data_IF_074220485678
#
_entry.id   IF_074220485678
#
_cell.length_a   1.000
_cell.length_b   1.000
_cell.length_c   1.000
_cell.angle_alpha   90.00
_cell.angle_beta   90.00
_cell.angle_gamma   90.00
#
_symmetry.space_group_name_H-M   'P 1'
#
loop_
_entity.id
_entity.type
_entity.pdbx_description
1 polymer ?
#
# COMPACT_ATOMS: atom_id res chain seq x y z
N UNK A 1 23.11 0.02 -30.84
CA UNK A 1 23.61 2.13 -30.70
C UNK A 1 22.51 2.17 -29.95
N UNK A 2 20.85 2.62 -30.89
CA UNK A 2 19.81 2.80 -30.10
C UNK A 2 19.01 2.49 -28.85
N UNK A 3 19.38 1.09 -28.81
CA UNK A 3 18.96 -0.11 -27.53
C UNK A 3 19.55 0.25 -26.42
N UNK A 4 21.03 0.50 -26.48
CA UNK A 4 22.03 0.40 -25.36
C UNK A 4 21.89 2.19 -24.82
N UNK A 5 21.57 3.00 -25.65
CA UNK A 5 20.92 3.95 -25.08
C UNK A 5 19.87 4.34 -24.41
N UNK A 6 19.01 3.85 -24.72
CA UNK A 6 17.59 3.35 -23.93
C UNK A 6 17.82 2.79 -22.70
N UNK A 7 18.41 1.62 -22.57
CA UNK A 7 18.83 1.19 -20.84
C UNK A 7 19.53 2.30 -20.17
N UNK A 8 20.47 2.54 -20.63
CA UNK A 8 21.33 3.70 -19.86
C UNK A 8 20.19 4.64 -19.38
N UNK A 9 19.56 5.13 -20.01
CA UNK A 9 18.60 6.09 -19.60
C UNK A 9 17.68 5.78 -18.39
N UNK A 10 17.26 4.48 -18.80
CA UNK A 10 16.46 3.76 -17.72
C UNK A 10 17.01 3.81 -16.66
N UNK A 11 18.49 3.23 -16.59
CA UNK A 11 19.36 3.05 -15.33
C UNK A 11 19.95 4.32 -14.62
N UNK A 12 19.92 5.21 -15.32
CA UNK A 12 19.97 6.62 -14.80
C UNK A 12 18.73 7.33 -13.56
N UNK A 13 17.47 6.58 -14.70
CA UNK A 13 16.14 7.26 -13.49
C UNK A 13 16.19 6.28 -12.53
N UNK A 14 16.24 4.78 -12.19
CA UNK A 14 16.46 4.28 -11.46
C UNK A 14 17.58 4.38 -10.22
N UNK A 15 19.08 4.79 -10.72
CA UNK A 15 19.44 5.76 -9.39
C UNK A 15 19.17 6.87 -9.13
N UNK A 16 18.85 7.74 -9.73
CA UNK A 16 18.11 8.73 -9.42
C UNK A 16 17.28 8.26 -8.34
N UNK A 17 16.15 7.81 -8.54
CA UNK A 17 15.09 7.36 -7.57
C UNK A 17 15.80 6.75 -6.23
N UNK A 18 16.50 5.51 -6.76
CA UNK A 18 17.68 5.16 -5.22
C UNK A 18 18.43 6.35 -4.50
N UNK A 19 18.95 7.39 -5.02
CA UNK A 19 19.35 8.49 -4.66
C UNK A 19 18.68 9.16 -3.75
N UNK A 20 17.67 9.51 -4.20
CA UNK A 20 16.37 10.37 -3.74
C UNK A 20 15.75 9.42 -2.19
N UNK A 21 15.27 8.06 -2.41
CA UNK A 21 15.01 7.16 -1.27
C UNK A 21 16.06 7.30 -0.09
N UNK A 22 17.36 6.93 -0.62
CA UNK A 22 18.47 7.15 0.19
C UNK A 22 18.71 8.63 1.18
N UNK A 23 18.43 9.29 0.50
CA UNK A 23 18.71 10.78 1.05
C UNK A 23 17.94 11.15 1.36
N UNK A 24 16.08 10.21 1.42
CA UNK A 24 14.87 10.45 2.43
C UNK A 24 14.48 12.10 1.99
N UNK A 25 14.84 12.31 0.74
CA UNK A 25 14.17 13.74 -0.22
C UNK A 25 12.77 13.31 -0.59
N UNK A 26 12.26 12.21 -0.71
CA UNK A 26 10.85 11.85 -1.04
C UNK A 26 10.56 11.79 0.15
N UNK A 27 9.34 12.27 0.56
CA UNK A 27 8.76 12.30 2.11
C UNK A 27 7.14 11.78 1.50
N UNK A 28 6.66 10.89 1.54
CA UNK A 28 5.74 10.46 1.77
C UNK A 28 4.59 9.07 0.79
N UNK A 29 3.75 8.36 1.29
CA UNK A 29 4.22 6.88 0.73
C UNK A 29 2.93 6.95 -0.66
N UNK A 30 2.56 8.08 -0.57
CA UNK A 30 1.74 8.31 -2.14
C UNK A 30 2.75 8.74 -3.57
N UNK A 31 3.62 9.88 -3.14
CA UNK A 31 4.59 10.64 -3.43
C UNK A 31 5.31 8.96 -4.35
N UNK A 32 6.03 8.59 -2.94
CA UNK A 32 6.80 7.61 -3.22
C UNK A 32 6.55 6.32 -4.09
N UNK A 33 5.29 6.03 -4.20
CA UNK A 33 4.33 4.87 -5.01
C UNK A 33 4.52 5.06 -6.54
N UNK A 34 3.77 6.94 -6.74
CA UNK A 34 3.82 7.30 -8.13
C UNK A 34 5.10 7.25 -8.67
N UNK A 35 5.97 7.81 -8.16
CA UNK A 35 7.59 7.88 -8.43
C UNK A 35 8.19 6.13 -8.84
N UNK A 36 7.71 5.34 -8.37
CA UNK A 36 7.93 4.38 -8.49
C UNK A 36 7.39 3.67 -9.60
N UNK A 37 5.98 3.62 -9.54
CA UNK A 37 5.42 3.51 -10.96
C UNK A 37 5.67 4.05 -11.74
N UNK A 38 6.21 5.15 -12.40
CA UNK A 38 6.96 6.21 -13.16
C UNK A 38 8.44 5.28 -13.85
N UNK A 39 8.74 5.05 -12.79
CA UNK A 39 9.97 4.03 -13.16
C UNK A 39 9.91 3.20 -13.60
N UNK A 40 9.22 2.22 -13.17
CA UNK A 40 8.98 0.41 -13.72
C UNK A 40 7.85 1.15 -14.71
N UNK A 41 7.11 1.78 -15.00
CA UNK A 41 6.81 1.88 -16.83
C UNK A 41 7.98 2.68 -17.60
N UNK A 42 8.67 3.32 -17.52
CA UNK A 42 9.82 3.35 -18.18
C UNK A 42 10.80 2.41 -18.23
N UNK A 43 10.76 1.36 -17.77
CA UNK A 43 11.20 -0.15 -17.62
C UNK A 43 10.86 -0.52 -18.36
N UNK A 44 9.20 -1.03 -18.18
CA UNK A 44 8.61 -2.14 -19.19
C UNK A 44 8.67 -1.38 -20.54
N UNK A 45 8.39 -0.19 -20.65
CA UNK A 45 8.56 0.87 -22.03
C UNK A 45 9.48 0.26 -23.00
N UNK A 46 10.83 -0.03 -22.23
CA UNK A 46 12.22 0.33 -23.06
C UNK A 46 12.75 -0.96 -22.65
N UNK A 47 12.02 -2.02 -22.22
CA UNK A 47 12.24 -3.26 -21.98
C UNK A 47 12.11 -4.38 -23.19
N UNK A 48 13.09 -5.28 -23.46
CA UNK A 48 12.85 -6.34 -24.85
C UNK A 48 13.29 -7.67 -23.72
N UNK A 49 11.87 -7.91 -23.82
CA UNK A 49 11.73 -9.85 -23.22
C UNK A 49 11.05 -10.86 -24.12
N UNK A 50 11.50 -11.55 -24.50
CA UNK A 50 11.04 -13.05 -25.06
C UNK A 50 9.99 -13.88 -24.47
N UNK A 51 10.38 -13.77 -22.94
CA UNK A 51 8.97 -14.62 -22.08
C UNK A 51 8.96 -13.72 -21.23
N UNK A 52 7.58 -13.99 -20.51
CA UNK A 52 7.04 -12.84 -19.64
C UNK A 52 8.17 -13.12 -18.35
N UNK A 53 8.70 -14.74 -17.91
CA UNK A 53 9.06 -14.61 -16.74
C UNK A 53 10.83 -13.57 -17.02
N UNK A 54 11.26 -13.60 -17.77
CA UNK A 54 12.56 -12.45 -17.83
C UNK A 54 11.53 -10.98 -17.67
N UNK A 55 10.82 -10.36 -17.99
CA UNK A 55 10.29 -8.83 -17.87
C UNK A 55 10.04 -9.05 -16.16
N UNK A 56 9.38 -10.12 -15.64
CA UNK A 56 8.99 -10.42 -13.90
C UNK A 56 10.50 -10.35 -13.26
N UNK A 57 11.49 -11.04 -13.97
CA UNK A 57 13.07 -11.12 -13.55
C UNK A 57 13.48 -9.88 -13.43
N UNK A 58 13.28 -8.57 -14.55
CA UNK A 58 14.21 -7.33 -14.83
C UNK A 58 13.24 -6.60 -13.70
N UNK A 59 11.80 -6.41 -13.76
CA UNK A 59 11.56 -5.95 -12.41
C UNK A 59 11.74 -6.03 -11.14
N UNK A 60 11.36 -7.59 -10.64
CA UNK A 60 12.05 -7.89 -9.20
C UNK A 60 13.87 -7.36 -9.15
N UNK A 61 13.99 -7.60 -10.12
CA UNK A 61 15.99 -7.10 -10.11
C UNK A 61 15.98 -5.49 -9.69
N UNK A 62 14.97 -4.75 -10.42
CA UNK A 62 14.65 -3.36 -10.25
C UNK A 62 14.26 -2.70 -8.75
N UNK A 63 12.93 -3.70 -8.60
CA UNK A 63 12.27 -3.43 -7.04
C UNK A 63 13.43 -4.09 -5.70
N UNK A 64 14.25 -4.75 -5.77
CA UNK A 64 15.24 -5.09 -4.52
C UNK A 64 16.45 -4.12 -4.82
N UNK A 65 16.39 -3.83 -5.74
CA UNK A 65 17.71 -2.43 -5.86
C UNK A 65 16.41 -1.03 -5.23
N UNK A 66 15.73 -0.98 -5.13
CA UNK A 66 14.76 0.20 -4.57
C UNK A 66 14.46 0.18 -3.30
N UNK A 67 13.86 -1.08 -3.16
CA UNK A 67 13.84 -1.42 -1.79
C UNK A 67 15.06 -1.22 -0.70
N UNK A 68 15.94 -1.86 -1.25
CA UNK A 68 17.30 -1.99 -0.51
C UNK A 68 17.81 -0.48 -0.22
N UNK A 69 17.28 0.12 -1.25
CA UNK A 69 17.34 1.91 -0.96
C UNK A 69 17.06 2.41 0.74
N UNK A 70 15.61 1.98 0.72
CA UNK A 70 14.76 2.36 2.23
C UNK A 70 13.98 1.51 2.23
N UNK A 71 14.61 0.25 3.21
CA UNK A 71 13.53 -1.11 3.75
C UNK A 71 12.68 -0.55 4.30
N UNK A 72 12.46 0.56 4.86
CA UNK A 72 11.41 0.82 5.88
C UNK A 72 9.99 1.36 5.19
N UNK A 73 10.55 1.92 3.74
CA UNK A 73 9.07 2.66 3.04
C UNK A 73 8.78 1.66 2.76
N UNK A 74 7.81 0.79 3.25
CA UNK A 74 6.89 -0.50 2.86
C UNK A 74 6.46 -0.31 1.41
N UNK A 75 6.12 0.97 1.10
CA UNK A 75 4.99 1.31 -0.14
C UNK A 75 5.43 0.91 -1.64
N UNK A 76 7.36 1.30 -1.60
CA UNK A 76 7.73 0.86 -2.57
C UNK A 76 7.87 -0.54 -2.75
N UNK A 77 7.67 -1.66 -2.18
CA UNK A 77 7.77 -3.07 -2.46
C UNK A 77 6.89 -3.17 -2.77
N UNK A 78 5.70 -3.02 -1.75
CA UNK A 78 4.51 -3.11 -2.21
C UNK A 78 4.06 -2.62 -3.43
N UNK A 79 3.79 -1.68 -4.25
CA UNK A 79 3.74 -0.76 -5.45
C UNK A 79 4.45 -2.04 -6.41
N UNK A 80 5.71 -2.08 -6.32
CA UNK A 80 6.11 -3.13 -7.49
C UNK A 80 5.95 -4.73 -7.51
N UNK A 81 5.29 -5.37 -6.60
CA UNK A 81 4.66 -6.28 -6.53
C UNK A 81 2.99 -6.52 -6.92
N UNK A 82 2.16 -5.09 -6.53
CA UNK A 82 0.85 -5.20 -6.89
C UNK A 82 1.02 -4.99 -8.71
N UNK A 83 2.33 -4.40 -9.30
CA UNK A 83 2.56 -4.47 -10.91
C UNK A 83 2.72 -5.98 -10.98
N UNK A 84 3.48 -6.39 -10.60
CA UNK A 84 3.91 -8.08 -11.23
C UNK A 84 2.67 -8.53 -11.08
N UNK A 85 1.82 -8.51 -9.56
CA UNK A 85 0.39 -9.40 -9.69
C UNK A 85 -0.56 -8.71 -11.07
N UNK A 86 -0.60 -7.77 -11.27
CA UNK A 86 -1.65 -7.25 -12.49
C UNK A 86 -1.33 -7.76 -13.61
N UNK A 87 0.07 -7.34 -13.81
CA UNK A 87 1.49 -7.83 -14.93
C UNK A 87 0.58 -9.49 -15.32
N UNK A 88 1.08 -10.68 -14.05
CA UNK A 88 0.63 -11.77 -14.34
C UNK A 88 -0.89 -12.30 -14.86
N UNK A 89 -1.98 -11.60 -13.88
CA UNK A 89 -3.40 -11.16 -14.35
C UNK A 89 -3.72 -11.06 -15.70
N UNK A 90 -3.01 -10.27 -16.07
CA UNK A 90 -3.49 -9.65 -17.95
C UNK A 90 -2.67 -10.42 -18.48
N UNK A 91 -1.49 -11.08 -18.62
CA UNK A 91 -0.97 -12.49 -18.99
C UNK A 91 -1.72 -13.36 -19.30
N UNK A 92 -1.91 -13.81 -17.90
CA UNK A 92 -3.20 -15.21 -18.42
C UNK A 92 -4.52 -15.04 -18.82
N UNK A 93 -4.98 -13.53 -18.30
CA UNK A 93 -6.49 -13.17 -19.46
C UNK A 93 -5.84 -13.24 -20.91
N UNK A 94 -4.55 -12.58 -21.22
CA UNK A 94 -4.39 -12.77 -22.92
C UNK A 94 -4.09 -13.74 -23.72
N UNK A 95 -3.48 -14.58 -22.38
CA UNK A 95 -3.32 -16.50 -22.84
C UNK A 95 -4.26 -17.41 -22.98
N UNK A 96 -5.36 -17.28 -22.00
CA UNK A 96 -6.99 -18.15 -22.41
C UNK A 96 -7.69 -17.33 -23.60
N UNK A 97 -7.34 -15.98 -23.73
CA UNK A 97 -8.01 -15.28 -24.71
C UNK A 97 -7.34 -15.68 -26.43
N UNK A 98 -6.19 -15.81 -26.30
CA UNK A 98 -5.14 -16.64 -27.43
C UNK A 98 -5.66 -17.73 -27.76
N UNK A 99 -6.11 -18.95 -26.57
CA UNK A 99 -6.28 -20.15 -26.69
C UNK A 99 -8.18 -20.39 -27.14
N UNK A 100 -8.26 -19.15 -26.22
CA UNK A 100 -9.95 -19.73 -27.25
C UNK A 100 -10.17 -19.18 -28.85
N UNK A 101 -9.25 -18.25 -29.32
CA UNK A 101 -9.25 -18.14 -31.26
C UNK A 101 -8.23 -19.44 -31.85
N UNK A 102 -7.78 -20.15 -30.78
CA UNK A 102 -7.41 -21.61 -31.74
C UNK A 102 -8.32 -22.76 -31.46
N UNK A 103 -9.21 -22.78 -30.97
CA UNK A 103 -9.74 -24.37 -31.04
C UNK A 103 -10.61 -24.19 -32.00
N UNK A 104 -10.39 -25.47 -32.34
CA UNK A 104 -11.45 -25.35 -33.81
C UNK A 104 -12.70 -25.82 -33.51
N UNK A 105 -12.90 -24.47 -34.74
CA UNK A 105 -14.84 -24.96 -34.83
C UNK A 105 -15.40 -26.53 -34.72
N UNK A 106 -15.40 -27.14 -33.56
CA UNK A 106 -15.90 -28.41 -33.70
C UNK A 106 -17.51 -27.86 -33.28
N UNK A 107 -18.49 -27.90 -34.08
CA UNK A 107 -20.03 -27.59 -33.80
C UNK A 107 -20.28 -28.39 -32.59
N UNK A 108 -21.01 -27.87 -32.07
CA UNK A 108 -21.88 -28.33 -30.67
C UNK A 108 -22.98 -29.80 -31.48
N UNK A 109 -22.52 -30.41 -30.54
CA UNK A 109 -22.89 -31.76 -30.76
C UNK A 109 -23.68 -32.19 -30.08
N UNK A 110 -24.81 -32.48 -29.43
CA UNK A 110 -25.92 -32.34 -28.86
C UNK A 110 -25.62 -34.09 -27.94
N UNK A 111 -24.46 -34.92 -28.93
CA UNK A 111 -24.00 -36.02 -28.03
C UNK A 111 -23.39 -35.85 -27.08
N UNK A 112 -22.89 -34.97 -26.70
CA UNK A 112 -21.53 -34.87 -25.58
C UNK A 112 -22.89 -34.24 -23.88
N UNK A 113 -24.13 -33.68 -24.10
CA UNK A 113 -24.78 -33.14 -23.18
C UNK A 113 -25.42 -33.92 -22.77
N UNK A 114 -25.60 -35.17 -23.39
CA UNK A 114 -26.77 -36.71 -22.74
C UNK A 114 -25.18 -37.16 -21.81
N UNK A 115 -23.91 -37.34 -21.87
CA UNK A 115 -23.23 -37.93 -20.89
C UNK A 115 -22.85 -37.30 -19.97
N UNK A 116 -23.54 -35.92 -19.68
CA UNK A 116 -22.90 -35.61 -18.45
C UNK A 116 -23.96 -35.46 -17.65
N UNK A 117 -24.89 -36.27 -17.74
CA UNK A 117 -26.27 -36.60 -16.77
C UNK A 117 -26.14 -37.08 -15.85
N UNK A 118 -24.88 -37.82 -15.14
CA UNK A 118 -24.42 -38.77 -13.95
C UNK A 118 -24.04 -38.24 -12.86
N UNK A 119 -23.99 -38.10 -12.27
CA UNK A 119 -23.41 -37.74 -10.76
C UNK A 119 -22.01 -38.25 -10.38
N UNK A 120 -21.05 -37.40 -10.33
CA UNK A 120 -19.79 -38.28 -10.06
C UNK A 120 -19.59 -37.72 -8.74
N UNK A 121 -19.07 -38.57 -7.55
CA UNK A 121 -18.34 -38.02 -6.44
C UNK A 121 -16.99 -37.18 -6.84
N UNK A 122 -17.48 -35.90 -5.95
CA UNK A 122 -15.99 -35.18 -5.55
C UNK A 122 -14.85 -36.27 -5.16
N UNK A 123 -13.81 -35.89 -6.04
CA UNK A 123 -12.57 -35.89 -5.80
C UNK A 123 -11.82 -34.48 -6.13
N UNK A 124 -10.76 -34.42 -5.21
CA UNK A 124 -9.92 -33.61 -5.62
C UNK A 124 -8.49 -33.67 -6.46
N UNK A 125 -8.79 -32.46 -7.35
CA UNK A 125 -7.40 -32.51 -8.43
C UNK A 125 -6.03 -32.92 -7.56
N UNK A 126 -5.25 -33.92 -8.09
CA UNK A 126 -3.85 -33.68 -7.54
C UNK A 126 -3.22 -33.29 -8.68
N UNK A 127 -2.04 -32.90 -8.20
CA UNK A 127 -0.97 -32.78 -9.63
C UNK A 127 0.26 -33.66 -10.23
N UNK A 128 0.04 -33.64 -11.20
CA UNK A 128 0.64 -34.06 -12.26
C UNK A 128 0.12 -33.80 -13.83
N UNK A 129 0.94 -33.37 -15.12
CA UNK A 129 2.01 -33.69 -15.42
C UNK A 129 2.65 -32.70 -16.23
N UNK A 130 4.01 -32.54 -16.44
CA UNK A 130 4.33 -31.82 -17.47
C UNK A 130 4.69 -32.61 -18.57
N UNK A 131 4.23 -31.12 -19.31
CA UNK A 131 4.14 -31.28 -20.80
C UNK A 131 5.78 -31.49 -21.03
N UNK A 132 6.49 -32.08 -21.70
CA UNK A 132 7.40 -31.70 -22.52
C UNK A 132 7.12 -30.90 -23.99
N UNK A 133 7.32 -29.81 -24.06
CA UNK A 133 7.01 -29.20 -24.76
C UNK A 133 8.78 -29.65 -25.81
N UNK A 134 8.50 -30.45 -27.40
CA UNK A 134 9.72 -30.05 -28.12
C UNK A 134 10.20 -28.79 -28.08
N UNK A 135 11.77 -28.43 -28.62
CA UNK A 135 12.18 -27.10 -28.69
C UNK A 135 12.37 -26.14 -30.07
N UNK A 136 12.49 -27.07 -30.86
CA UNK A 136 13.48 -26.61 -32.49
C UNK A 136 12.01 -25.47 -33.20
N UNK A 137 10.99 -25.41 -32.83
CA UNK A 137 9.86 -24.82 -33.98
C UNK A 137 9.29 -23.95 -33.86
N UNK A 138 9.42 -23.22 -32.47
CA UNK A 138 8.41 -21.78 -32.11
C UNK A 138 9.12 -20.71 -31.75
N UNK A 139 10.81 -20.66 -32.44
CA UNK A 139 11.00 -19.23 -31.76
C UNK A 139 10.89 -18.32 -32.61
N UNK A 140 10.24 -17.83 -33.21
CA UNK A 140 9.71 -16.59 -34.56
C UNK A 140 7.78 -16.44 -33.80
N UNK A 141 7.61 -17.27 -33.57
CA UNK A 141 6.00 -16.77 -32.95
C UNK A 141 5.49 -16.01 -31.33
N UNK A 142 6.86 -16.31 -30.79
CA UNK A 142 6.97 -15.77 -28.82
C UNK A 142 7.22 -14.11 -29.44
N UNK A 143 8.41 -13.60 -30.16
CA UNK A 143 8.85 -12.30 -30.46
C UNK A 143 7.52 -11.52 -30.90
N UNK A 144 6.55 -11.70 -31.93
CA UNK A 144 5.49 -11.41 -32.16
C UNK A 144 4.19 -10.67 -31.24
N UNK A 145 4.09 -12.32 -30.39
CA UNK A 145 3.51 -12.44 -29.42
C UNK A 145 3.81 -11.51 -27.97
N UNK A 146 4.84 -11.39 -27.92
CA UNK A 146 5.60 -10.16 -26.65
C UNK A 146 5.62 -8.99 -27.42
N UNK A 147 5.51 -8.43 -28.64
CA UNK A 147 5.21 -6.94 -28.62
C UNK A 147 3.92 -6.40 -28.53
N UNK A 148 3.22 -7.72 -28.81
CA UNK A 148 1.41 -7.11 -29.08
C UNK A 148 0.79 -7.51 -27.61
N UNK A 149 1.34 -7.42 -26.49
CA UNK A 149 1.41 -8.02 -25.10
C UNK A 149 1.64 -6.65 -24.64
N UNK A 150 3.04 -6.30 -24.52
CA UNK A 150 3.13 -4.43 -24.70
C UNK A 150 2.32 -3.67 -24.00
N UNK A 151 1.49 -3.13 -24.68
CA UNK A 151 0.23 -2.37 -24.69
C UNK A 151 -0.31 -2.49 -23.37
N UNK A 152 -1.32 -3.84 -23.61
CA UNK A 152 -1.88 -4.62 -22.32
C UNK A 152 -1.26 -4.50 -21.06
N UNK A 153 0.09 -4.93 -21.31
CA UNK A 153 0.55 -4.42 -19.55
C UNK A 153 0.94 -3.35 -19.46
N UNK A 154 1.00 -2.07 -20.50
CA UNK A 154 0.89 -0.95 -19.99
C UNK A 154 -0.24 -0.24 -19.40
N UNK A 155 -1.29 -1.17 -20.11
CA UNK A 155 -2.43 0.03 -19.70
C UNK A 155 -2.55 -0.89 -18.19
N UNK A 156 -2.19 -2.17 -17.77
CA UNK A 156 -2.41 -2.62 -16.26
C UNK A 156 -1.51 -2.01 -15.33
N UNK A 157 -0.28 -1.25 -15.50
CA UNK A 157 0.50 -0.65 -14.74
C UNK A 157 0.04 1.48 -14.99
N UNK A 158 -1.16 1.40 -15.70
CA UNK A 158 -1.85 2.74 -15.88
C UNK A 158 -2.81 2.59 -15.51
N UNK A 159 -3.36 1.73 -14.85
CA UNK A 159 -4.49 1.28 -13.96
C UNK A 159 -4.35 1.58 -12.65
N UNK A 160 -2.87 0.85 -12.28
CA UNK A 160 -2.43 0.98 -11.34
C UNK A 160 -1.73 2.71 -10.49
N UNK A 161 -1.69 3.29 -11.74
CA UNK A 161 -1.34 4.69 -11.71
C UNK A 161 -2.77 5.62 -11.09
N UNK A 162 -4.11 5.28 -12.02
CA UNK A 162 -5.33 5.90 -12.00
C UNK A 162 -5.78 5.46 -10.49
N UNK A 163 -5.11 4.26 -9.76
CA UNK A 163 -6.60 3.89 -8.64
C UNK A 163 -4.97 4.72 -7.63
N UNK A 164 -3.95 4.39 -7.76
CA UNK A 164 -3.15 5.62 -6.63
C UNK A 164 -3.56 7.39 -6.65
N UNK A 165 -3.72 7.72 -7.71
CA UNK A 165 -4.19 8.61 -7.67
C UNK A 165 -5.56 9.28 -7.38
N UNK A 166 -6.62 8.49 -7.38
CA UNK A 166 -7.94 8.67 -6.92
C UNK A 166 -8.01 7.51 -5.21
N UNK A 167 -7.32 7.54 -5.10
CA UNK A 167 -7.18 6.61 -3.32
C UNK A 167 -8.00 7.13 -2.57
N UNK A 168 -7.76 8.87 -2.85
CA UNK A 168 -8.27 9.31 -1.08
C UNK A 168 -9.28 10.08 -1.60
N UNK A 169 -9.91 10.82 -3.08
CA UNK A 169 -11.71 10.63 -3.22
C UNK A 169 -12.56 9.14 -2.73
N UNK A 170 -11.82 8.43 -2.92
CA UNK A 170 -12.34 6.73 -2.82
C UNK A 170 -12.70 6.22 -1.10
N UNK A 171 -11.32 6.46 -0.59
CA UNK A 171 -11.48 6.82 0.93
C UNK A 171 -12.29 7.61 1.80
N UNK A 172 -12.69 8.76 1.03
CA UNK A 172 -13.22 9.94 1.27
C UNK A 172 -14.81 9.71 1.46
N UNK A 173 -15.00 9.17 0.11
CA UNK A 173 -16.64 8.37 0.17
C UNK A 173 -17.45 8.19 1.01
N UNK A 174 -16.79 6.89 1.85
CA UNK A 174 -17.32 6.26 2.93
C UNK A 174 -16.90 7.42 4.43
N UNK A 175 -16.61 8.35 4.32
CA UNK A 175 -16.88 9.41 5.26
C UNK A 175 -18.45 9.98 6.12
N UNK A 176 -19.46 10.01 5.09
CA UNK A 176 -20.66 10.15 5.42
C UNK A 176 -21.10 9.05 6.08
N UNK A 177 -20.72 7.88 6.12
CA UNK A 177 -21.25 6.66 6.93
C UNK A 177 -21.10 6.69 8.51
N UNK A 178 -19.92 6.57 8.54
CA UNK A 178 -19.37 6.79 9.54
C UNK A 178 -19.02 8.00 10.93
N UNK A 179 -19.08 9.33 10.08
CA UNK A 179 -18.94 10.69 11.04
C UNK A 179 -20.42 10.85 11.21
N UNK A 180 -20.68 11.42 12.13
CA UNK A 180 -22.45 12.02 12.58
C UNK A 180 -22.17 13.37 13.23
N UNK A 181 -23.55 13.63 13.27
CA UNK A 181 -23.19 15.24 13.56
C UNK A 181 -23.18 15.44 15.19
N UNK A 182 -22.50 16.22 15.88
CA UNK A 182 -21.98 16.97 16.77
C UNK A 182 -21.13 15.45 17.45
N UNK A 183 -20.30 14.92 16.75
CA UNK A 183 -19.32 13.66 17.17
C UNK A 183 -18.11 14.45 17.40
N UNK A 184 -17.46 13.88 18.51
CA UNK A 184 -16.21 14.00 18.99
C UNK A 184 -14.99 13.11 18.37
N UNK A 185 -14.62 13.65 17.71
CA UNK A 185 -13.59 12.83 16.98
C UNK A 185 -12.03 12.92 17.60
N UNK A 186 -10.92 11.99 17.63
CA UNK A 186 -9.67 12.31 18.23
C UNK A 186 -8.83 11.77 17.45
N UNK A 187 -7.87 12.60 16.75
CA UNK A 187 -6.40 12.64 15.52
C UNK A 187 -5.23 12.41 15.98
N UNK A 188 -4.53 11.87 15.24
CA UNK A 188 -2.99 12.38 15.85
C UNK A 188 -2.59 12.31 14.83
N UNK A 189 -1.71 13.72 14.54
CA UNK A 189 -0.70 13.81 13.41
C UNK A 189 -1.42 14.61 12.57
N UNK A 190 -0.28 14.35 10.95
CA UNK A 190 -0.83 14.80 10.09
C UNK A 190 -0.81 13.96 9.10
N UNK A 191 -2.31 13.49 8.32
CA UNK A 191 -2.14 12.49 7.36
C UNK A 191 -3.23 12.94 6.60
N UNK A 192 -3.12 13.14 5.00
CA UNK A 192 -3.55 13.45 3.56
C UNK A 192 -4.87 12.66 3.77
N UNK A 193 -4.76 11.38 3.93
CA UNK A 193 -5.93 10.52 3.89
C UNK A 193 -7.15 10.82 4.77
N UNK A 194 -6.52 10.86 6.17
CA UNK A 194 -7.83 11.24 7.26
C UNK A 194 -8.00 12.63 7.48
N UNK A 195 -7.42 13.44 6.56
CA UNK A 195 -8.04 15.28 6.63
C UNK A 195 -8.93 15.28 5.08
N UNK A 196 -8.69 14.37 4.17
CA UNK A 196 -9.72 14.14 3.28
C UNK A 196 -10.71 13.89 3.10
N UNK A 197 -10.79 13.00 4.05
CA UNK A 197 -11.89 11.95 5.00
C UNK A 197 -12.62 12.80 5.71
N UNK A 198 -11.83 13.61 6.47
CA UNK A 198 -12.82 14.65 7.60
C UNK A 198 -13.71 16.02 6.67
N UNK A 199 -12.53 16.41 5.98
CA UNK A 199 -13.34 17.78 4.79
C UNK A 199 -14.24 17.01 3.93
N UNK A 200 -14.31 15.91 3.33
CA UNK A 200 -15.71 15.29 2.67
C UNK A 200 -16.96 14.81 3.89
N UNK A 201 -16.53 14.45 4.91
CA UNK A 201 -17.36 14.45 6.07
C UNK A 201 -18.21 16.30 6.27
N UNK A 202 -17.51 17.31 6.64
CA UNK A 202 -17.70 18.01 6.82
C UNK A 202 -18.64 18.80 5.70
N UNK A 203 -18.04 18.46 4.77
CA UNK A 203 -19.52 19.10 4.02
C UNK A 203 -21.19 18.44 4.26
N UNK A 204 -21.17 17.64 4.95
CA UNK A 204 -22.30 16.77 4.80
C UNK A 204 -23.16 16.98 6.74
N UNK A 205 -21.72 17.49 7.24
CA UNK A 205 -22.16 17.06 9.01
C UNK A 205 -21.63 18.36 9.72
N UNK A 206 -22.05 18.58 10.73
CA UNK A 206 -21.37 19.22 11.25
C UNK A 206 -20.55 18.66 12.95
N UNK A 207 -19.43 18.82 12.97
CA UNK A 207 -18.59 17.84 14.35
C UNK A 207 -17.67 18.26 15.03
N UNK A 208 -17.11 17.69 15.66
CA UNK A 208 -15.55 18.62 16.28
C UNK A 208 -14.56 17.73 16.53
N UNK A 209 -13.29 18.11 15.97
CA UNK A 209 -11.90 17.36 15.46
C UNK A 209 -11.30 17.56 16.91
N UNK A 210 -10.72 17.19 17.73
CA UNK A 210 -9.92 16.78 18.37
C UNK A 210 -8.37 16.44 17.97
N UNK A 211 -7.40 17.35 17.25
CA UNK A 211 -6.44 16.79 17.13
C UNK A 211 -4.90 16.75 18.04
N UNK A 212 -4.02 15.77 17.87
CA UNK A 212 -3.34 15.41 18.93
C UNK A 212 -2.00 16.08 18.13
N UNK A 213 -1.00 17.24 18.76
CA UNK A 213 0.24 17.90 18.25
C UNK A 213 0.97 16.70 17.52
N UNK A 214 1.43 16.22 17.72
CA UNK A 214 2.49 14.75 17.50
C UNK A 214 4.30 15.59 17.84
N UNK A 215 4.19 15.60 18.84
CA UNK A 215 5.57 16.14 19.56
C UNK A 215 6.35 15.12 19.38
N UNK A 216 7.55 15.17 19.16
CA UNK A 216 8.62 15.96 18.56
C UNK A 216 8.44 17.24 17.21
N UNK A 217 7.19 16.28 16.38
CA UNK A 217 7.53 16.48 14.98
C UNK A 217 6.29 17.67 14.92
N UNK A 218 5.64 17.89 15.65
CA UNK A 218 4.28 19.36 15.68
C UNK A 218 3.46 18.92 14.55
N UNK A 219 3.49 17.48 13.60
CA UNK A 219 2.77 17.88 12.25
C UNK A 219 1.29 17.85 12.86
N UNK A 220 0.95 17.91 13.91
CA UNK A 220 -0.94 17.96 14.30
C UNK A 220 -0.97 19.74 14.05
N UNK A 221 -0.40 20.57 14.30
CA UNK A 221 -0.39 21.83 14.23
C UNK A 221 -0.79 22.52 12.84
N UNK A 222 -0.40 21.85 11.92
CA UNK A 222 -0.87 21.99 10.74
C UNK A 222 -2.03 21.27 9.80
N UNK A 223 -2.52 20.04 10.25
CA UNK A 223 -2.97 19.81 10.64
C UNK A 223 -4.92 20.29 11.14
N UNK A 224 -4.34 21.03 12.24
CA UNK A 224 -5.63 21.73 12.89
C UNK A 224 -5.95 23.10 12.26
N UNK A 225 -4.79 23.83 11.61
CA UNK A 225 -4.73 24.94 10.72
C UNK A 225 -5.86 24.48 9.23
N UNK A 226 -5.12 23.38 8.52
CA UNK A 226 -6.21 23.05 7.43
C UNK A 226 -7.13 22.32 7.59
N UNK A 227 -7.93 21.95 8.66
CA UNK A 227 -9.19 21.41 9.71
C UNK A 227 -9.93 23.05 9.63
N UNK A 228 -9.40 24.06 10.50
CA UNK A 228 -10.33 25.28 10.66
C UNK A 228 -10.46 25.67 9.82
N UNK A 229 -9.10 25.75 8.71
CA UNK A 229 -9.48 26.81 7.71
C UNK A 229 -10.78 26.27 6.54
N UNK A 230 -10.78 25.04 6.88
CA UNK A 230 -11.88 24.09 5.84
C UNK A 230 -13.73 24.39 6.61
N UNK A 231 -13.67 24.86 8.11
CA UNK A 231 -14.45 25.47 8.80
C UNK A 231 -15.11 24.26 9.86
N UNK A 232 -14.48 23.67 10.31
CA UNK A 232 -14.44 22.39 10.78
C UNK A 232 -14.10 22.54 12.68
N UNK A 233 -14.73 22.83 13.46
CA UNK A 233 -14.68 22.43 14.68
C UNK A 233 -13.35 22.11 15.25
N UNK A 234 -12.11 22.86 15.17
CA UNK A 234 -11.00 21.47 15.93
C UNK A 234 -10.50 22.10 16.90
N UNK A 235 -9.84 21.59 17.95
CA UNK A 235 -9.51 21.30 19.31
C UNK A 235 -8.14 20.73 19.23
N UNK A 236 -6.93 21.80 19.19
CA UNK A 236 -5.32 21.15 19.08
C UNK A 236 -5.08 20.78 21.18
N UNK A 237 -4.82 19.39 21.11
CA UNK A 237 -4.00 19.12 22.34
C UNK A 237 -2.85 18.38 22.73
N UNK A 238 -2.08 18.70 22.99
CA UNK A 238 -0.67 18.03 23.41
C UNK A 238 -0.84 16.03 24.18
N UNK A 239 -0.08 15.43 23.42
CA UNK A 239 0.19 14.12 23.11
C UNK A 239 -0.54 13.50 24.62
N UNK A 240 -0.13 13.98 25.87
CA UNK A 240 0.04 13.68 27.42
C UNK A 240 -1.65 14.00 27.70
N UNK A 241 -2.25 14.77 27.33
CA UNK A 241 -3.70 14.62 27.34
C UNK A 241 -4.90 14.12 26.61
N UNK A 242 -4.03 12.68 25.67
CA UNK A 242 -4.81 12.05 24.77
C UNK A 242 -5.79 10.96 25.97
N UNK A 243 -5.02 10.93 26.81
CA UNK A 243 -5.36 9.68 27.86
C UNK A 243 -6.93 10.63 28.84
N UNK A 244 -6.84 11.62 29.25
CA UNK A 244 -7.64 12.79 29.84
C UNK A 244 -9.15 12.89 29.31
N UNK A 245 -8.79 13.44 27.64
CA UNK A 245 -10.14 13.69 26.76
C UNK A 245 -10.70 12.37 26.68
N UNK A 246 -9.71 11.26 26.06
CA UNK A 246 -10.75 9.97 25.87
C UNK A 246 -12.25 9.86 26.11
N UNK A 247 -12.50 9.81 27.49
CA UNK A 247 -13.90 9.94 28.41
C UNK A 247 -14.81 10.37 27.66
N UNK A 248 -14.24 11.58 26.62
CA UNK A 248 -15.52 12.48 26.06
C UNK A 248 -15.52 12.40 24.22
N UNK A 249 -13.94 11.56 24.01
CA UNK A 249 -14.09 11.30 22.18
C UNK A 249 -15.14 10.02 22.35
N UNK A 250 -16.00 9.97 21.47
CA UNK A 250 -16.83 9.32 20.60
C UNK A 250 -15.65 8.37 19.49
N UNK A 251 -15.45 8.91 18.98
CA UNK A 251 -14.71 7.77 17.74
C UNK A 251 -12.99 8.22 17.43
N UNK A 252 -12.08 6.98 17.16
CA UNK A 252 -10.47 7.77 17.02
C UNK A 252 -10.19 7.12 15.80
N UNK A 253 -9.57 8.47 14.88
CA UNK A 253 -9.49 8.46 13.70
C UNK A 253 -8.13 8.31 13.02
N UNK A 254 -7.48 7.57 12.56
CA UNK A 254 -5.62 7.28 12.83
C UNK A 254 -5.41 7.01 10.83
N UNK A 255 -4.57 7.38 10.50
CA UNK A 255 -3.61 7.40 9.28
C UNK A 255 -2.68 6.11 9.63
N UNK A 256 -2.94 5.22 8.74
CA UNK A 256 -0.88 4.10 8.75
C UNK A 256 -0.48 4.87 7.73
N UNK A 257 1.12 4.45 7.91
CA UNK A 257 2.23 4.22 7.45
C UNK A 257 1.98 3.02 6.38
N UNK A 258 2.04 1.87 7.03
CA UNK A 258 2.29 0.64 6.50
C UNK A 258 1.21 -0.52 7.18
N UNK A 259 0.82 -1.27 6.49
CA UNK A 259 -0.33 -2.76 6.99
C UNK A 259 0.03 -4.16 6.92
N UNK A 260 0.56 -4.71 8.22
CA UNK A 260 1.02 -5.79 7.93
C UNK A 260 0.00 -6.67 7.49
N UNK A 261 0.67 -8.10 7.19
CA UNK A 261 -0.57 -9.10 6.82
C UNK A 261 -1.28 -9.87 8.33
N UNK A 262 -0.56 -9.79 9.22
CA UNK A 262 -1.27 -9.77 10.67
C UNK A 262 -2.60 -9.15 11.01
N UNK A 263 -2.52 -7.70 10.58
CA UNK A 263 -3.50 -6.66 10.74
C UNK A 263 -3.00 -5.99 11.26
N UNK A 264 -1.92 -5.83 11.78
CA UNK A 264 -1.09 -4.60 12.96
C UNK A 264 -1.00 -3.04 11.60
N UNK A 265 -0.26 -2.39 12.37
CA UNK A 265 0.21 -1.34 11.33
C UNK A 265 1.26 -0.72 12.16
N UNK A 266 1.90 -0.02 11.17
CA UNK A 266 3.17 1.03 11.50
C UNK A 266 2.46 2.41 11.36
N UNK A 267 1.96 3.31 12.20
CA UNK A 267 1.59 4.15 12.30
C UNK A 267 2.41 5.67 13.34
N UNK A 268 2.21 6.92 12.75
CA UNK A 268 2.76 7.76 13.79
C UNK A 268 3.20 6.93 14.77
N UNK A 269 4.59 7.98 15.47
CA UNK A 269 4.77 7.80 17.36
C UNK A 269 3.49 8.74 17.45
N UNK A 270 3.18 7.90 19.12
CA UNK A 270 1.51 8.58 19.73
C UNK A 270 0.74 7.88 19.55
N UNK A 271 0.33 7.17 18.09
CA UNK A 271 -0.57 6.14 17.81
C UNK A 271 -1.06 5.37 18.61
N UNK A 272 0.14 4.61 19.00
CA UNK A 272 -0.30 3.06 20.27
C UNK A 272 -0.41 3.72 21.08
N UNK A 273 -0.60 5.19 21.91
CA UNK A 273 -0.71 5.71 23.12
C UNK A 273 -2.28 5.88 22.99
N UNK A 274 -2.82 6.25 21.67
CA UNK A 274 -3.87 6.59 21.67
C UNK A 274 -5.21 5.61 21.56
N UNK A 275 -4.11 4.42 20.96
CA UNK A 275 -5.14 3.35 20.45
C UNK A 275 -5.34 2.47 22.04
N UNK A 276 -4.44 2.73 22.94
CA UNK A 276 -4.35 1.95 24.38
C UNK A 276 -5.31 2.79 24.98
N UNK A 277 -5.28 4.28 25.24
CA UNK A 277 -6.59 4.90 25.68
C UNK A 277 -7.56 4.53 25.21
N UNK A 278 -8.11 4.23 24.08
CA UNK A 278 -9.39 4.39 23.14
C UNK A 278 -9.68 2.90 23.58
N UNK A 279 -8.91 2.15 23.70
CA UNK A 279 -9.24 0.82 24.59
C UNK A 279 -9.73 0.39 25.59
N UNK A 280 -8.96 1.30 26.46
CA UNK A 280 -9.32 1.46 28.09
C UNK A 280 -10.83 2.06 27.98
N UNK A 281 -11.38 3.05 27.32
CA UNK A 281 -12.02 3.60 27.42
C UNK A 281 -13.43 3.32 26.38
N UNK A 282 -13.16 2.19 25.83
CA UNK A 282 -13.98 1.45 25.02
C UNK A 282 -14.42 2.08 23.81
N UNK A 283 -13.95 3.01 23.19
CA UNK A 283 -13.63 4.11 22.05
C UNK A 283 -13.37 3.27 21.00
N UNK A 284 -14.29 3.08 19.88
CA UNK A 284 -14.02 2.43 18.43
C UNK A 284 -12.52 3.36 17.81
N UNK A 285 -11.77 2.50 16.99
CA UNK A 285 -10.50 2.86 16.48
C UNK A 285 -10.67 2.40 15.39
N UNK A 286 -10.53 3.67 14.56
CA UNK A 286 -11.07 3.56 12.96
C UNK A 286 -9.92 3.93 12.40
N UNK A 287 -9.06 3.31 10.98
CA UNK A 287 -8.09 3.32 10.77
C UNK A 287 -8.33 3.62 8.86
N UNK A 288 -7.36 4.80 8.46
CA UNK A 288 -8.28 5.17 6.98
C UNK A 288 -6.56 5.15 6.07
N UNK A 289 -6.75 4.08 5.38
CA UNK A 289 -5.59 3.81 4.42
C UNK A 289 -5.78 3.61 3.29
N UNK A 290 -5.07 3.50 2.38
CA UNK A 290 -5.39 3.12 0.96
C UNK A 290 -4.87 1.80 1.14
N UNK A 291 -5.21 1.00 -0.14
CA UNK A 291 -4.52 -0.39 -0.06
C UNK A 291 -3.06 -0.46 -0.44
N UNK A 292 -2.20 0.39 -1.61
CA UNK A 292 -0.98 0.22 -1.64
C UNK A 292 -0.15 0.35 -0.38
N UNK A 293 -0.61 1.02 0.76
CA UNK A 293 0.30 0.29 2.29
C UNK A 293 -0.12 -0.73 2.95
N UNK A 294 -0.98 -1.86 2.37
CA UNK A 294 -1.23 -3.48 2.99
C UNK A 294 0.34 -4.02 2.27
N UNK A 295 0.72 -4.60 3.48
CA UNK A 295 2.19 -4.90 3.29
C UNK A 295 2.08 -6.91 3.49
N UNK A 296 2.76 -7.58 2.86
CA UNK A 296 2.59 -8.93 2.51
C UNK A 296 2.96 -9.58 3.93
N UNK A 297 4.00 -8.78 4.15
CA UNK A 297 4.75 -9.03 5.18
C UNK A 297 4.09 -9.91 6.50
N UNK A 298 4.21 -10.72 7.32
CA UNK A 298 3.48 -11.29 8.02
C UNK A 298 3.73 -10.57 9.65
N UNK A 299 4.79 -10.34 10.19
CA UNK A 299 5.42 -9.71 11.44
C UNK A 299 6.65 -8.96 11.28
N UNK A 300 6.76 -7.92 11.82
CA UNK A 300 8.12 -7.08 12.00
C UNK A 300 8.36 -6.80 13.31
N UNK A 301 7.38 -7.14 14.49
CA UNK A 301 7.73 -6.67 15.66
C UNK A 301 8.99 -7.39 15.74
N UNK A 302 9.77 -8.44 15.75
CA UNK A 302 10.89 -8.83 16.75
C UNK A 302 11.91 -8.53 15.94
N UNK A 303 11.89 -7.65 14.80
CA UNK A 303 13.08 -6.86 14.55
C UNK A 303 13.06 -5.35 15.12
N UNK A 304 13.52 -5.10 16.09
CA UNK A 304 13.67 -3.82 16.75
C UNK A 304 14.29 -2.68 15.51
N UNK A 305 14.81 -3.00 14.56
CA UNK A 305 15.04 -2.48 13.21
C UNK A 305 13.78 -1.54 11.96
N UNK A 306 12.30 -2.76 12.69
CA UNK A 306 11.47 -2.15 12.34
C UNK A 306 10.79 -0.57 12.44
N UNK A 307 11.19 -0.13 13.51
CA UNK A 307 11.11 1.18 13.96
C UNK A 307 11.93 2.14 13.42
N UNK A 308 11.51 3.03 13.22
CA UNK A 308 12.34 4.34 12.23
C UNK A 308 12.71 5.17 13.12
N UNK A 309 13.88 5.44 13.21
CA UNK A 309 14.66 6.46 14.65
C UNK A 309 14.80 8.03 13.57
N UNK A 310 14.28 9.14 13.44
CA UNK A 310 14.19 10.56 13.58
C UNK A 310 15.67 11.12 14.16
N UNK A 311 15.74 12.37 13.71
CA UNK A 311 16.80 12.59 14.42
C UNK A 311 16.34 13.63 15.65
N UNK A 312 17.41 13.47 16.56
CA UNK A 312 17.29 13.23 17.78
C UNK A 312 17.17 14.90 18.61
N UNK A 313 17.81 15.62 17.88
CA UNK A 313 17.98 17.31 17.80
C UNK A 313 16.68 17.79 17.63
N UNK A 314 15.09 17.17 17.28
CA UNK A 314 13.88 17.23 17.57
C UNK A 314 13.45 17.45 18.92
N UNK A 315 14.18 16.81 19.56
CA UNK A 315 14.02 16.42 20.91
C UNK A 315 14.42 17.29 22.03
N UNK A 316 15.97 17.10 21.52
CA UNK A 316 16.79 17.92 22.30
C UNK A 316 17.68 18.54 21.51
N UNK A 317 17.39 19.89 21.59
CA UNK A 317 18.53 20.91 20.97
C UNK A 317 19.61 21.04 21.26
N UNK A 318 21.12 21.00 20.19
CA UNK A 318 22.22 21.10 20.39
C UNK A 318 22.53 22.50 21.10
N UNK A 319 21.72 23.39 21.88
CA UNK A 319 21.79 23.98 22.17
C UNK A 319 22.28 23.99 23.84
N UNK A 320 21.78 22.69 23.98
CA UNK A 320 21.97 22.31 25.87
C UNK A 320 22.92 21.12 25.66
N UNK A 321 24.02 21.76 25.42
CA UNK A 321 25.66 21.53 24.94
C UNK A 321 26.18 20.26 26.62
N UNK A 322 25.35 20.60 27.62
CA UNK A 322 25.69 20.33 28.70
C UNK A 322 25.28 18.86 29.37
N UNK A 323 24.01 18.58 28.64
CA UNK A 323 23.04 17.55 28.65
C UNK A 323 22.86 16.55 27.76
N UNK A 324 23.13 17.26 26.54
CA UNK A 324 23.55 16.22 25.18
C UNK A 324 24.42 15.32 25.73
N UNK A 325 25.88 15.58 26.67
CA UNK A 325 27.02 14.49 26.65
C UNK A 325 26.43 13.64 28.09
N UNK A 326 25.02 14.07 28.44
CA UNK A 326 25.37 12.99 29.30
C UNK A 326 23.85 12.30 29.76
N UNK A 327 23.15 12.34 28.39
CA UNK A 327 21.76 12.20 28.21
C UNK A 327 21.50 11.38 26.70
N UNK A 328 21.24 10.37 26.66
CA UNK A 328 20.98 9.15 25.91
C UNK A 328 19.64 9.50 25.19
N UNK A 329 19.49 10.53 23.95
CA UNK A 329 18.29 10.95 23.44
C UNK A 329 18.03 10.39 22.59
N UNK A 330 16.75 9.41 22.41
CA UNK A 330 16.10 8.65 21.11
C UNK A 330 14.64 9.07 20.98
N UNK A 331 14.95 9.12 19.38
CA UNK A 331 13.67 9.69 18.53
C UNK A 331 12.88 8.67 18.07
N UNK A 332 11.91 7.93 18.25
CA UNK A 332 11.41 6.93 17.73
C UNK A 332 10.33 7.75 16.53
N UNK A 333 10.16 7.33 15.46
CA UNK A 333 9.36 8.19 14.25
C UNK A 333 7.82 7.25 14.10
N UNK A 334 7.93 6.21 14.24
CA UNK A 334 7.00 5.02 14.03
C UNK A 334 6.83 4.52 15.27
N UNK A 335 5.26 4.44 15.55
CA UNK A 335 4.84 3.21 16.32
C UNK A 335 4.25 1.90 15.53
N UNK A 336 4.64 0.70 16.43
CA UNK A 336 3.68 -0.29 16.11
C UNK A 336 2.36 -0.54 16.76
N UNK A 337 1.03 -0.36 16.41
CA UNK A 337 -0.26 -0.60 16.39
C UNK A 337 -0.78 -2.02 16.58
N UNK A 338 -0.95 -3.18 17.61
CA UNK A 338 -1.45 -4.03 17.46
C UNK A 338 -2.59 -4.32 16.74
N UNK A 339 -2.93 -5.41 16.23
CA UNK A 339 -4.13 -5.71 15.25
C UNK A 339 -5.27 -5.77 16.68
N UNK A 340 -4.97 -6.04 17.99
CA UNK A 340 -6.14 -6.19 19.28
C UNK A 340 -6.68 -4.47 19.51
N UNK A 341 -6.27 -3.81 19.06
CA UNK A 341 -6.41 -2.20 19.54
C UNK A 341 -7.17 -1.52 18.25
N UNK A 342 -7.46 -2.16 17.10
CA UNK A 342 -7.78 -2.43 15.91
C UNK A 342 -9.38 -2.45 15.43
N UNK A 343 -10.61 -1.49 15.64
CA UNK A 343 -11.88 -2.02 14.70
C UNK A 343 -12.15 -1.96 13.27
N UNK A 344 -11.77 -1.42 12.89
CA UNK A 344 -12.17 -1.08 11.30
C UNK A 344 -10.86 -0.32 10.85
N UNK A 345 -10.32 -0.91 9.17
CA UNK A 345 -9.84 -0.80 8.10
C UNK A 345 -10.73 0.37 7.03
N UNK A 346 -10.55 1.67 7.07
CA UNK A 346 -11.23 2.20 5.91
C UNK A 346 -10.14 2.05 4.46
N UNK A 347 -10.47 1.51 3.62
CA UNK A 347 -9.82 1.46 2.11
C UNK A 347 -10.40 2.03 0.88
N UNK A 348 -9.98 2.16 0.06
CA UNK A 348 -10.41 2.20 -1.33
C UNK A 348 -11.86 1.28 -1.95
N UNK A 349 -11.32 0.34 -1.39
CA UNK A 349 -12.64 -0.92 -1.60
C UNK A 349 -13.91 -0.97 -0.87
N UNK A 350 -13.66 -0.09 0.54
CA UNK A 350 -14.52 -0.08 1.45
C UNK A 350 -13.96 -0.51 3.09
N UNK A 351 -14.53 -1.08 3.95
CA UNK A 351 -14.53 -1.00 4.88
C UNK A 351 -14.25 -2.70 5.71
N UNK A 352 -13.26 -2.69 6.50
CA UNK A 352 -12.90 -4.31 6.13
C UNK A 352 -12.68 -4.21 8.04
N UNK A 353 -12.85 -5.62 9.17
CA UNK A 353 -12.37 -5.71 9.60
C UNK A 353 -10.86 -6.31 9.54
N UNK A 354 -9.93 -5.86 10.90
CA UNK A 354 -8.55 -6.49 10.60
C UNK A 354 -8.64 -7.68 10.25
N UNK A 355 -9.58 -8.69 10.80
CA UNK A 355 -9.18 -10.03 10.36
C UNK A 355 -9.30 -10.57 8.69
N UNK A 356 -10.01 -9.83 8.39
CA UNK A 356 -10.03 -9.69 6.56
C UNK A 356 -9.00 -9.30 6.13
N UNK A 357 -8.21 -8.54 6.59
CA UNK A 357 -6.68 -7.80 5.70
C UNK A 357 -6.06 -8.87 5.13
N UNK A 358 -5.47 -10.30 6.05
CA UNK A 358 -5.02 -11.02 4.93
C UNK A 358 -5.75 -11.60 3.81
N UNK A 359 -7.13 -11.67 3.56
CA UNK A 359 -7.36 -11.35 2.04
C UNK A 359 -7.58 -10.89 1.60
N UNK A 360 -7.27 -9.20 1.64
CA UNK A 360 -7.20 -8.46 0.64
C UNK A 360 -5.90 -8.67 0.24
N UNK A 361 -4.90 -8.52 0.92
CA UNK A 361 -3.79 -8.70 0.74
C UNK A 361 -3.67 -10.31 -0.38
N UNK A 362 -4.18 -11.03 -0.19
CA UNK A 362 -4.17 -12.33 -0.91
C UNK A 362 -4.80 -11.54 -2.82
N UNK A 363 -5.88 -11.07 -2.36
CA UNK A 363 -6.45 -10.53 -3.55
C UNK A 363 -5.66 -9.64 -4.65
N UNK A 364 -4.47 -8.88 -3.58
CA UNK A 364 -3.96 -7.94 -4.44
C UNK A 364 -2.52 -8.44 -4.74
N UNK A 365 -2.05 -8.91 -3.90
CA UNK A 365 -0.54 -9.74 -3.98
C UNK A 365 0.06 -10.85 -4.36
N UNK A 366 0.45 -11.81 -5.37
CA UNK A 366 1.35 -13.10 -5.85
C UNK A 366 1.85 -13.78 -4.49
N UNK A 367 1.80 -14.63 -3.89
CA UNK A 367 2.19 -15.39 -2.60
C UNK A 367 4.02 -16.16 -3.24
N UNK A 368 3.95 -15.23 -4.41
CA UNK A 368 5.45 -15.86 -4.89
C UNK A 368 6.24 -14.61 -4.77
N UNK A 369 5.51 -13.30 -4.83
CA UNK A 369 6.04 -12.10 -4.38
C UNK A 369 6.36 -11.35 -3.01
N UNK A 370 6.27 -11.83 -1.77
CA UNK A 370 6.51 -11.92 -0.48
C UNK A 370 7.86 -11.63 -0.58
N UNK A 371 8.91 -12.13 -0.79
CA UNK A 371 10.43 -11.72 -0.88
C UNK A 371 10.31 -11.40 -2.56
N UNK A 372 10.88 -10.12 -2.42
CA UNK A 372 11.38 -9.44 -3.89
C UNK A 372 12.75 -9.82 -3.88
#
# INVERSE_FOLDING_TARGET
MSSERGSATSQRQIESLVCRLRRRQLIGSRETALETVHVIRQVVLRARFRHIDELIGMIKSVGRRLVDAQPKEHTVGNTIRKILHHIREEYNTAAQNSTLKAGPKSGFSISNFVLMGQPKKQSMPQKSSSVERNPESSVQNDSDLAQGLKPVLMEAIQDVLDELETVYDNVSKSAKDHIHSDEIILTIGKSKTVEAYLKSAAHYRNFTVIVAETCPSYSGHEMARILSSAGISTVLVPDSSIYAIMSRVNKVILGAHAILANGGMFAITGSLMASNAARAHSTPVVVCAGQFKLTPLWNLYHQYGALDFADPSSVLGFEEGSLVEKVEVVNPYYDYVNPELLDVYITNDGDHPPSSVYRLIKETYDDEDTEL
#
